data_IF_415459425992
#
_entry.id   IF_415459425992
#
_cell.length_a   1.000
_cell.length_b   1.000
_cell.length_c   1.000
_cell.angle_alpha   90.00
_cell.angle_beta   90.00
_cell.angle_gamma   90.00
#
_symmetry.space_group_name_H-M   'P 1'
#
loop_
_entity.id
_entity.type
_entity.pdbx_description
1 polymer ?
#
# COMPACT_ATOMS: atom_id res chain seq x y z
N UNK A 1 -0.48 5.10 -2.03
CA UNK A 1 0.30 6.22 -2.24
C UNK A 1 0.05 6.77 -3.54
N UNK A 2 1.10 7.47 -4.36
CA UNK A 2 0.79 7.99 -5.85
C UNK A 2 2.29 8.34 -5.80
N UNK A 3 2.46 7.80 -7.19
CA UNK A 3 3.66 8.71 -7.69
C UNK A 3 3.44 8.81 -9.02
N UNK A 4 3.88 9.68 -9.87
CA UNK A 4 3.82 10.45 -11.20
C UNK A 4 4.43 9.38 -12.01
N UNK A 5 3.91 8.81 -13.11
CA UNK A 5 3.95 8.06 -14.40
C UNK A 5 5.00 8.35 -14.80
N UNK A 6 6.11 9.53 -14.76
CA UNK A 6 7.62 9.37 -15.12
C UNK A 6 8.20 9.33 -13.78
N UNK A 7 7.91 8.91 -12.82
CA UNK A 7 8.58 8.62 -11.85
C UNK A 7 8.27 6.84 -11.29
N UNK A 8 7.38 5.87 -12.44
CA UNK A 8 7.32 4.87 -11.66
C UNK A 8 8.33 4.29 -12.58
N UNK A 9 8.40 2.51 -11.51
CA UNK A 9 9.59 1.83 -12.05
C UNK A 9 10.97 1.92 -11.57
N UNK A 10 11.18 3.15 -10.77
CA UNK A 10 12.30 3.61 -10.39
C UNK A 10 12.14 3.61 -8.82
N UNK A 11 11.55 2.61 -8.56
CA UNK A 11 11.81 2.40 -6.76
C UNK A 11 11.10 3.65 -5.72
N UNK A 12 10.06 4.64 -6.07
CA UNK A 12 9.44 5.25 -5.45
C UNK A 12 8.62 4.73 -4.20
N UNK A 13 7.71 4.20 -4.95
CA UNK A 13 6.70 3.53 -4.23
C UNK A 13 7.12 3.14 -3.30
N UNK A 14 8.34 2.58 -3.17
CA UNK A 14 9.09 1.40 -2.27
C UNK A 14 9.55 2.86 -1.22
N UNK A 15 10.47 3.33 -1.48
CA UNK A 15 10.76 4.43 -0.90
C UNK A 15 9.73 5.30 0.39
N UNK A 16 9.08 5.85 -0.76
CA UNK A 16 7.62 6.69 0.20
C UNK A 16 6.65 5.54 1.30
N UNK A 17 7.24 4.38 1.02
CA UNK A 17 6.48 2.82 1.91
C UNK A 17 7.53 2.86 3.17
N UNK A 18 8.46 2.95 2.87
CA UNK A 18 9.65 2.94 4.20
C UNK A 18 9.57 4.14 4.39
N UNK A 19 9.46 4.95 4.27
CA UNK A 19 9.14 6.01 5.02
C UNK A 19 8.25 6.52 5.70
N UNK A 20 7.12 5.96 5.30
CA UNK A 20 6.05 6.43 6.03
C UNK A 20 5.72 5.36 7.23
N UNK A 21 6.37 4.05 6.77
CA UNK A 21 6.14 2.53 7.94
C UNK A 21 6.92 3.43 9.13
N UNK A 22 8.09 3.90 8.98
CA UNK A 22 9.58 4.38 10.39
C UNK A 22 8.86 5.29 10.50
N UNK A 23 8.30 6.57 9.83
CA UNK A 23 7.63 7.61 10.36
C UNK A 23 6.81 7.15 11.56
N UNK A 24 5.64 6.28 11.26
CA UNK A 24 4.36 6.01 11.68
C UNK A 24 5.12 4.84 13.20
N UNK A 25 6.22 3.90 12.64
CA UNK A 25 6.78 3.17 14.35
C UNK A 25 7.47 4.69 14.78
N UNK A 26 8.16 5.45 15.20
CA UNK A 26 8.81 6.20 15.55
C UNK A 26 7.71 6.95 16.29
N UNK A 27 6.32 7.14 15.74
CA UNK A 27 5.30 7.65 16.62
C UNK A 27 4.57 6.66 17.38
N UNK A 28 5.05 5.10 17.66
CA UNK A 28 4.13 4.27 18.17
C UNK A 28 3.19 3.66 18.02
N UNK A 29 3.43 3.78 16.78
CA UNK A 29 2.11 2.47 15.68
C UNK A 29 2.74 1.08 15.91
N UNK A 30 1.65 0.23 16.31
CA UNK A 30 1.86 -1.18 16.78
C UNK A 30 0.99 -2.02 15.42
N UNK A 31 1.15 -2.99 15.26
CA UNK A 31 0.24 -3.72 14.37
C UNK A 31 0.34 -3.55 12.86
N UNK A 32 -0.37 -4.02 12.02
CA UNK A 32 -0.31 -4.20 10.67
C UNK A 32 -1.00 -2.94 10.13
N UNK A 33 0.20 -2.13 9.24
CA UNK A 33 -0.50 -1.17 8.80
C UNK A 33 -1.48 -1.62 7.16
N UNK A 34 -2.57 -0.97 6.68
CA UNK A 34 -3.77 -1.66 5.93
C UNK A 34 -4.19 -0.49 4.96
N UNK A 35 -3.89 -0.88 3.30
CA UNK A 35 -4.62 -0.09 2.48
C UNK A 35 -5.39 -0.09 1.61
N UNK A 36 -6.28 0.18 0.75
CA UNK A 36 -7.63 0.49 0.01
C UNK A 36 -5.89 0.47 -1.42
N UNK A 37 -5.87 -0.64 -1.92
CA UNK A 37 -5.12 -0.66 -3.33
C UNK A 37 -5.69 -0.43 -4.14
N UNK A 38 -5.54 0.23 -5.34
CA UNK A 38 -6.39 -0.05 -6.78
C UNK A 38 -5.88 -1.29 -7.39
N UNK A 39 -7.06 -1.65 -7.57
CA UNK A 39 -6.76 -3.29 -8.81
C UNK A 39 -5.00 -3.35 -9.23
N UNK A 40 -5.19 -2.41 -10.19
CA UNK A 40 -3.76 -1.72 -11.11
C UNK A 40 -2.70 -2.10 -9.73
N UNK A 41 -2.67 -1.78 -8.70
CA UNK A 41 -1.55 -1.50 -7.58
C UNK A 41 -0.90 -2.82 -6.76
N UNK A 42 -2.13 -4.00 -6.88
CA UNK A 42 -2.25 -4.88 -5.73
C UNK A 42 -0.44 -5.79 -5.91
N UNK A 43 -0.29 -5.67 -7.35
CA UNK A 43 1.14 -6.29 -7.27
C UNK A 43 2.67 -5.52 -6.88
N UNK A 44 2.18 -4.20 -6.79
CA UNK A 44 3.21 -2.95 -5.75
C UNK A 44 2.98 -3.28 -4.61
N UNK A 45 1.83 -3.41 -3.94
CA UNK A 45 1.85 -3.50 -2.39
C UNK A 45 2.26 -5.01 -1.66
N UNK A 46 2.10 -6.00 -2.92
CA UNK A 46 2.41 -7.62 -2.80
C UNK A 46 4.22 -7.54 -2.72
N UNK A 47 4.63 -6.76 -3.54
CA UNK A 47 6.37 -7.00 -3.42
C UNK A 47 6.74 -5.71 -2.23
N UNK A 48 5.78 -4.68 -1.52
CA UNK A 48 6.19 -4.49 -0.62
C UNK A 48 5.47 -4.93 0.72
N UNK A 49 5.49 -6.18 0.26
CA UNK A 49 4.66 -7.37 2.18
C UNK A 49 3.70 -7.08 2.50
N UNK A 50 2.14 -6.52 1.58
CA UNK A 50 1.14 -6.95 2.05
C UNK A 50 0.55 -7.81 1.14
N UNK A 51 -0.79 -7.69 1.85
CA UNK A 51 -1.56 -9.45 1.39
C UNK A 51 -3.23 -8.83 1.46
N UNK A 52 -3.85 -9.38 0.52
CA UNK A 52 -5.26 -8.88 -0.11
C UNK A 52 -5.88 -9.87 1.65
N UNK A 53 -6.53 -8.77 1.99
CA UNK A 53 -7.41 -9.42 3.29
C UNK A 53 -8.80 -9.86 3.08
N UNK A 54 -9.45 -9.35 1.95
CA UNK A 54 -10.69 -9.57 1.29
C UNK A 54 -10.45 -9.41 -0.06
N UNK A 55 -12.21 -9.65 -0.74
CA UNK A 55 -12.03 -9.57 -2.16
C UNK A 55 -12.37 -8.02 -2.60
N UNK A 56 -12.65 -8.34 -4.08
CA UNK A 56 -12.52 -6.74 -4.44
C UNK A 56 -13.92 -6.03 -3.71
N UNK A 57 -13.79 -4.86 -3.65
CA UNK A 57 -14.59 -4.11 -2.81
C UNK A 57 -14.88 -2.57 -3.68
N UNK A 58 -15.83 -1.80 -3.81
CA UNK A 58 -16.58 -1.14 -4.88
C UNK A 58 -16.88 0.32 -3.60
N UNK A 59 -16.82 1.37 -3.37
CA UNK A 59 -17.10 2.45 -2.79
C UNK A 59 -16.78 4.18 -3.58
N UNK A 60 -18.23 4.44 -3.73
CA UNK A 60 -18.38 5.80 -4.16
C UNK A 60 -18.26 5.29 -5.64
N UNK A 61 -18.19 4.44 -6.19
CA UNK A 61 -17.43 4.05 -7.68
C UNK A 61 -16.16 3.98 -7.74
N UNK A 62 -15.75 3.77 -6.45
CA UNK A 62 -13.75 3.30 -7.24
C UNK A 62 -13.76 2.21 -6.21
N UNK A 63 -13.48 1.11 -6.77
CA UNK A 63 -13.03 -0.10 -7.13
C UNK A 63 -11.69 -0.62 -6.44
N UNK A 64 -11.40 -1.25 -5.36
CA UNK A 64 -10.42 -1.44 -4.79
C UNK A 64 -10.19 -2.68 -4.13
N UNK A 65 -8.76 -3.43 -3.33
CA UNK A 65 -8.39 -4.37 -2.91
C UNK A 65 -7.97 -3.84 -1.49
N UNK A 66 -8.67 -4.77 -0.46
CA UNK A 66 -8.48 -4.48 0.81
C UNK A 66 -7.13 -4.63 1.35
N UNK A 67 -6.03 -4.46 1.50
CA UNK A 67 -4.79 -5.55 1.50
C UNK A 67 -4.32 -4.74 2.97
N UNK A 68 -3.21 -5.96 3.83
CA UNK A 68 -2.38 -5.55 5.05
C UNK A 68 -1.18 -6.56 4.98
N UNK A 69 -0.04 -5.26 5.30
CA UNK A 69 1.20 -5.35 5.77
C UNK A 69 1.37 -6.52 6.39
N UNK A 70 2.11 -7.86 6.39
CA UNK A 70 2.65 -8.44 6.73
C UNK A 70 4.01 -8.14 7.68
N UNK A 71 3.72 -8.46 9.03
CA UNK A 71 4.31 -8.61 10.28
C UNK A 71 6.29 -8.23 9.76
#
# INVERSE_FOLDING_TARGET
MFVAPEAQGRGVARALWEYARADAELDGATGSFTVNSSLHAVPVYERLGFHAIDSVQERNGVRFVPMASVR
#
